data_IF_288279095165
#
_entry.id   IF_288279095165
#
_cell.length_a   1.000
_cell.length_b   1.000
_cell.length_c   1.000
_cell.angle_alpha   90.00
_cell.angle_beta   90.00
_cell.angle_gamma   90.00
#
_symmetry.space_group_name_H-M   'P 1'
#
loop_
_entity.id
_entity.type
_entity.pdbx_description
1 polymer ?
#
# COMPACT_ATOMS: atom_id res chain seq x y z
N UNK A 1 54.53 23.22 19.75
CA UNK A 1 53.91 23.12 18.02
C UNK A 1 53.67 21.54 18.15
N UNK A 2 52.48 21.32 17.20
CA UNK A 2 52.30 19.96 16.83
C UNK A 2 53.08 19.75 15.58
N UNK A 3 53.93 19.01 15.38
CA UNK A 3 54.85 18.93 13.65
C UNK A 3 54.52 18.29 13.34
N UNK A 4 54.18 16.95 13.17
CA UNK A 4 53.74 15.88 12.01
C UNK A 4 52.87 15.71 11.85
N UNK A 5 51.86 15.27 10.68
CA UNK A 5 50.73 14.70 10.56
C UNK A 5 49.95 13.89 11.10
N UNK A 6 50.91 12.89 11.87
CA UNK A 6 50.47 11.75 12.85
C UNK A 6 50.42 12.19 14.17
N UNK A 7 50.59 13.18 14.59
CA UNK A 7 50.50 14.04 16.03
C UNK A 7 49.17 14.90 15.77
N UNK A 8 49.23 15.39 14.67
CA UNK A 8 47.65 15.88 14.79
C UNK A 8 46.79 14.95 14.97
N UNK A 9 46.71 13.67 13.93
CA UNK A 9 45.58 13.11 13.78
C UNK A 9 45.18 12.13 15.64
N UNK A 10 46.74 12.32 16.32
CA UNK A 10 46.28 11.49 17.81
C UNK A 10 45.98 12.58 18.30
N UNK A 11 46.53 14.18 18.58
CA UNK A 11 45.64 15.01 19.23
C UNK A 11 44.29 14.95 18.91
N UNK A 12 43.50 15.12 17.47
CA UNK A 12 42.15 15.06 17.47
C UNK A 12 41.35 14.33 18.14
N UNK A 13 41.84 12.81 18.09
CA UNK A 13 41.79 11.39 18.51
C UNK A 13 41.47 12.10 19.75
N UNK A 14 42.36 12.34 20.59
CA UNK A 14 42.47 12.60 22.14
C UNK A 14 41.24 13.52 22.43
N UNK A 15 41.54 14.23 21.55
CA UNK A 15 40.66 15.81 21.64
C UNK A 15 38.75 15.02 22.31
N UNK A 16 38.60 14.56 20.90
CA UNK A 16 37.39 13.37 20.52
C UNK A 16 36.90 12.74 21.68
N UNK A 17 37.87 11.93 22.00
CA UNK A 17 37.67 11.37 23.49
C UNK A 17 37.50 11.95 24.50
N UNK A 18 38.39 13.10 24.65
CA UNK A 18 38.15 14.02 26.11
C UNK A 18 37.11 14.66 25.62
N UNK A 19 36.16 15.17 24.98
CA UNK A 19 35.56 16.09 24.26
C UNK A 19 33.85 15.63 24.19
N UNK A 20 33.69 14.20 24.26
CA UNK A 20 32.78 13.24 23.83
C UNK A 20 31.16 14.12 23.67
N UNK A 21 30.82 15.08 24.98
CA UNK A 21 29.95 15.44 24.76
C UNK A 21 29.73 16.84 24.32
N UNK A 22 30.70 17.30 23.99
CA UNK A 22 30.74 18.22 22.78
C UNK A 22 30.67 18.27 21.58
N UNK A 23 31.46 16.85 21.41
CA UNK A 23 31.18 16.17 20.01
C UNK A 23 29.54 16.17 19.55
N UNK A 24 29.25 15.29 20.34
CA UNK A 24 28.27 14.55 20.44
C UNK A 24 26.91 15.82 19.91
N UNK A 25 26.81 16.81 20.43
CA UNK A 25 26.25 18.10 20.84
C UNK A 25 26.43 18.40 19.22
N UNK A 26 27.51 18.75 18.81
CA UNK A 26 28.11 19.27 17.32
C UNK A 26 27.43 18.85 16.97
N UNK A 27 27.33 17.10 16.39
CA UNK A 27 27.19 16.34 15.87
C UNK A 27 25.34 16.10 15.63
N UNK A 28 25.19 16.45 17.09
CA UNK A 28 23.28 16.38 16.72
C UNK A 28 22.78 17.61 16.20
N UNK A 29 23.69 19.17 16.27
CA UNK A 29 23.01 20.70 15.84
C UNK A 29 23.25 19.92 14.09
N UNK A 30 24.19 20.03 13.42
CA UNK A 30 24.47 19.73 12.40
C UNK A 30 23.41 18.29 11.64
N UNK A 31 23.65 17.68 12.07
CA UNK A 31 22.52 15.97 12.03
C UNK A 31 21.02 16.34 11.38
N UNK A 32 20.66 17.64 12.52
CA UNK A 32 19.52 18.55 12.03
C UNK A 32 19.12 19.52 11.23
N UNK A 33 20.74 19.97 11.22
CA UNK A 33 20.87 21.16 9.65
C UNK A 33 19.74 21.31 8.99
N UNK A 34 19.39 22.04 8.04
CA UNK A 34 18.86 21.57 6.47
C UNK A 34 19.85 21.61 5.80
N UNK A 35 21.14 22.38 5.56
CA UNK A 35 21.92 21.82 4.81
C UNK A 35 22.57 20.34 4.70
N UNK A 36 22.18 19.44 5.85
CA UNK A 36 22.46 18.08 6.05
C UNK A 36 21.19 17.30 5.45
N UNK A 37 20.18 18.09 5.82
CA UNK A 37 18.98 17.16 5.36
C UNK A 37 18.78 17.54 3.68
N UNK A 38 18.92 18.17 3.49
CA UNK A 38 19.28 18.68 1.78
C UNK A 38 19.96 18.11 0.93
N UNK A 39 21.35 17.71 1.59
CA UNK A 39 22.05 16.67 1.15
C UNK A 39 22.09 15.41 1.12
N UNK A 40 21.17 15.02 2.16
CA UNK A 40 21.12 13.55 2.44
C UNK A 40 19.93 13.08 1.23
N UNK A 41 18.67 14.08 1.18
CA UNK A 41 17.76 14.23 -0.07
C UNK A 41 18.38 13.88 -0.94
N UNK A 42 19.38 14.41 -1.51
CA UNK A 42 19.56 14.40 -3.29
C UNK A 42 20.68 13.45 -3.39
N UNK A 43 21.43 13.32 -2.24
CA UNK A 43 22.58 12.03 -2.14
C UNK A 43 21.62 10.71 -2.37
N UNK A 44 20.07 10.70 -1.67
CA UNK A 44 19.56 9.63 -1.64
C UNK A 44 18.90 8.99 -3.09
N UNK A 45 18.94 10.25 -3.59
CA UNK A 45 18.32 10.05 -5.35
C UNK A 45 19.51 9.66 -6.74
N UNK A 46 20.82 9.12 -5.89
CA UNK A 46 21.97 8.87 -6.94
C UNK A 46 21.77 8.08 -6.99
N UNK A 47 22.60 7.61 -7.84
CA UNK A 47 22.65 5.95 -8.50
C UNK A 47 23.05 4.95 -7.23
N UNK A 48 24.44 5.59 -6.94
CA UNK A 48 25.10 5.15 -5.73
C UNK A 48 24.47 4.74 -4.87
N UNK A 49 23.32 5.91 -4.16
CA UNK A 49 23.03 5.53 -3.03
C UNK A 49 21.95 4.60 -2.98
N UNK A 50 21.07 4.43 -4.03
CA UNK A 50 19.92 3.39 -4.65
C UNK A 50 20.84 2.05 -4.47
N UNK A 51 21.64 1.53 -5.26
CA UNK A 51 22.69 0.34 -5.17
C UNK A 51 23.32 -0.01 -3.97
N UNK A 52 23.77 0.99 -2.69
CA UNK A 52 23.95 0.48 -1.83
C UNK A 52 22.90 0.09 -1.24
N UNK A 53 21.78 0.95 -0.92
CA UNK A 53 20.64 0.09 -0.14
C UNK A 53 20.03 -0.91 -0.79
N UNK A 54 20.04 -1.24 -1.80
CA UNK A 54 19.54 -2.43 -2.45
C UNK A 54 20.77 -3.65 -2.03
N UNK A 55 21.93 -3.48 -2.21
CA UNK A 55 22.55 -4.61 -1.68
C UNK A 55 22.49 -4.80 -0.19
N UNK A 56 22.60 -3.99 0.63
CA UNK A 56 21.93 -3.95 1.90
C UNK A 56 20.82 -4.31 2.39
N UNK A 57 19.57 -4.32 1.62
CA UNK A 57 18.58 -4.31 1.83
C UNK A 57 18.45 -6.50 1.43
N UNK A 58 19.14 -6.26 0.70
CA UNK A 58 19.33 -7.82 -0.23
C UNK A 58 20.43 -9.00 1.01
N UNK A 59 21.23 -8.54 1.86
CA UNK A 59 22.08 -9.10 2.39
C UNK A 59 21.70 -8.81 3.95
N UNK A 60 20.77 -7.99 4.46
CA UNK A 60 20.01 -7.60 5.92
C UNK A 60 18.72 -7.86 5.46
N UNK A 61 18.07 -9.01 5.08
CA UNK A 61 16.72 -9.11 4.64
C UNK A 61 15.89 -9.80 5.82
N UNK A 62 16.46 -10.34 6.59
CA UNK A 62 16.11 -11.14 7.80
C UNK A 62 15.99 -9.45 9.26
N UNK A 63 17.14 -9.05 9.26
CA UNK A 63 17.23 -8.23 10.48
C UNK A 63 16.00 -7.42 9.88
N UNK A 64 15.98 -6.80 8.10
CA UNK A 64 14.95 -5.44 8.26
C UNK A 64 13.09 -6.69 8.97
N UNK A 65 13.33 -7.79 8.36
CA UNK A 65 11.74 -8.62 9.08
C UNK A 65 11.38 -8.67 10.16
N UNK A 66 12.90 -8.97 11.27
CA UNK A 66 12.80 -8.76 12.40
C UNK A 66 12.37 -7.23 13.39
N UNK A 67 12.98 -6.35 12.80
CA UNK A 67 12.88 -4.72 12.83
C UNK A 67 11.23 -5.06 12.47
N UNK A 68 11.02 -4.93 11.49
CA UNK A 68 9.45 -4.79 11.39
C UNK A 68 8.38 -5.36 12.08
N UNK A 69 8.94 -6.59 12.39
CA UNK A 69 7.70 -7.76 13.29
C UNK A 69 7.93 -6.56 14.48
N UNK A 70 8.94 -6.40 15.29
CA UNK A 70 9.19 -6.12 16.79
C UNK A 70 8.51 -4.46 16.49
N UNK A 71 8.26 -3.69 15.42
CA UNK A 71 8.05 -2.53 15.83
C UNK A 71 6.33 -2.68 15.32
N UNK A 72 5.52 -3.62 14.60
CA UNK A 72 4.37 -3.95 14.53
C UNK A 72 4.12 -4.24 15.93
N UNK A 73 4.73 -5.36 16.71
CA UNK A 73 4.37 -5.71 17.67
C UNK A 73 4.54 -4.80 18.95
N UNK A 74 5.46 -3.75 18.85
CA UNK A 74 5.20 -2.73 19.68
C UNK A 74 4.35 -1.20 19.46
N UNK A 75 4.12 -1.35 18.22
CA UNK A 75 3.22 -0.09 17.88
C UNK A 75 1.80 -0.79 17.07
N UNK A 76 1.02 -1.39 17.77
CA UNK A 76 -0.45 -1.73 16.75
C UNK A 76 -1.17 -1.05 16.54
N UNK A 77 -1.68 0.04 17.47
CA UNK A 77 -2.35 0.97 17.19
C UNK A 77 -2.05 2.55 15.44
N UNK A 78 -0.91 2.48 15.74
CA UNK A 78 0.14 3.10 14.96
C UNK A 78 -0.02 2.47 13.57
N UNK A 79 0.15 1.07 13.95
CA UNK A 79 0.00 0.54 12.48
C UNK A 79 -1.42 0.63 11.97
N UNK A 80 -2.62 -0.18 12.69
CA UNK A 80 -3.63 0.28 12.25
C UNK A 80 -4.37 1.42 12.06
N UNK A 81 -3.63 2.22 12.74
CA UNK A 81 -4.44 3.70 12.27
C UNK A 81 -3.66 4.26 10.47
N UNK A 82 -2.75 3.78 10.50
CA UNK A 82 -1.83 3.80 8.86
C UNK A 82 -2.85 3.08 8.11
N UNK A 83 -2.58 1.37 8.60
CA UNK A 83 -3.61 0.76 7.41
C UNK A 83 -4.69 1.57 7.56
N UNK A 84 -5.86 2.21 8.18
CA UNK A 84 -7.24 2.91 8.23
C UNK A 84 -6.84 3.63 7.41
N UNK A 85 -6.17 4.93 7.64
CA UNK A 85 -5.99 5.66 6.76
C UNK A 85 -5.64 5.86 5.33
N UNK A 86 -4.84 4.75 4.76
CA UNK A 86 -5.00 4.09 3.48
C UNK A 86 -5.70 3.42 2.81
N UNK A 87 -6.23 2.02 3.61
CA UNK A 87 -6.48 0.99 2.76
C UNK A 87 -8.56 1.06 2.69
N UNK A 88 -8.92 1.93 3.92
CA UNK A 88 -10.59 2.06 4.09
C UNK A 88 -10.27 3.59 2.45
N UNK A 89 -9.36 4.26 2.08
CA UNK A 89 -10.28 5.42 1.37
C UNK A 89 -10.53 5.09 0.02
N UNK A 90 -11.39 5.36 -0.86
CA UNK A 90 -11.51 5.16 -2.36
C UNK A 90 -10.61 4.66 -3.09
N UNK A 91 -9.20 5.44 -2.71
CA UNK A 91 -8.08 5.74 -3.38
C UNK A 91 -6.92 4.26 -3.44
N UNK A 92 -7.32 3.92 -2.02
CA UNK A 92 -6.41 2.99 -1.75
C UNK A 92 -7.43 1.47 -2.04
N UNK A 93 -8.44 1.76 -1.75
CA UNK A 93 -9.08 0.73 -2.47
C UNK A 93 -8.85 0.27 -4.26
N UNK A 94 -8.96 1.43 -5.04
CA UNK A 94 -8.65 1.48 -6.38
C UNK A 94 -7.30 1.07 -6.57
N UNK A 95 -6.53 1.30 -5.79
CA UNK A 95 -4.86 1.07 -5.64
C UNK A 95 -4.56 -0.72 -5.41
N UNK A 96 -5.24 -1.03 -4.44
CA UNK A 96 -5.05 -2.49 -4.01
C UNK A 96 -6.16 -3.23 -5.12
N UNK A 97 -7.22 -3.08 -5.45
CA UNK A 97 -7.96 -3.59 -6.60
C UNK A 97 -7.04 -3.45 -7.88
N UNK A 98 -6.80 -2.91 -8.52
CA UNK A 98 -5.74 -2.65 -9.75
C UNK A 98 -4.65 -3.48 -9.51
N UNK A 99 -3.88 -3.50 -8.35
CA UNK A 99 -2.65 -3.97 -8.05
C UNK A 99 -3.19 -5.93 -8.12
N UNK A 100 -4.51 -6.20 -7.60
CA UNK A 100 -5.28 -7.41 -7.85
C UNK A 100 -5.09 -7.51 -9.03
N UNK A 101 -5.86 -7.26 -9.99
CA UNK A 101 -5.86 -6.92 -11.57
C UNK A 101 -4.86 -7.19 -12.43
N UNK A 102 -3.89 -6.40 -12.03
CA UNK A 102 -2.57 -6.29 -12.83
C UNK A 102 -1.97 -7.79 -12.38
N UNK A 103 -1.82 -8.11 -11.15
CA UNK A 103 -1.00 -9.62 -11.28
C UNK A 103 -1.82 -10.71 -11.98
N UNK A 104 -3.53 -10.60 -11.85
CA UNK A 104 -4.08 -11.47 -12.20
C UNK A 104 -4.47 -11.86 -13.49
N UNK A 105 -4.85 -10.88 -14.18
CA UNK A 105 -4.68 -10.76 -15.68
C UNK A 105 -3.60 -10.39 -16.76
N UNK A 106 -2.50 -10.25 -16.28
CA UNK A 106 -0.74 -9.64 -16.55
C UNK A 106 -1.62 -8.10 -17.00
N UNK A 107 -2.17 -7.30 -16.68
CA UNK A 107 -2.22 -6.17 -17.39
C UNK A 107 -1.29 -4.90 -16.80
N UNK A 108 -1.15 -4.19 -17.55
CA UNK A 108 0.21 -3.41 -17.17
C UNK A 108 -0.52 -2.34 -16.40
N UNK A 109 -2.06 -1.60 -17.19
CA UNK A 109 -2.23 -0.79 -16.34
C UNK A 109 -4.54 -1.33 -16.60
N UNK A 110 -4.71 -0.97 -15.32
CA UNK A 110 -6.20 -0.80 -15.07
C UNK A 110 -6.98 0.28 -15.19
N UNK A 111 -8.10 0.34 -15.77
CA UNK A 111 -8.96 1.83 -15.69
C UNK A 111 -9.47 1.84 -14.45
N UNK A 112 -9.17 1.33 -13.48
CA UNK A 112 -9.91 1.60 -12.47
C UNK A 112 -9.47 2.79 -11.69
N UNK A 113 -9.87 3.65 -11.44
CA UNK A 113 -9.73 5.03 -11.02
C UNK A 113 -10.54 5.10 -9.28
N UNK A 114 -10.30 6.35 -8.74
CA UNK A 114 -10.48 6.40 -7.12
C UNK A 114 -12.19 7.36 -7.35
N UNK A 115 -12.38 7.60 -8.81
CA UNK A 115 -13.69 8.22 -8.66
C UNK A 115 -14.75 7.10 -8.93
N UNK A 116 -13.95 6.36 -9.73
CA UNK A 116 -14.71 5.12 -10.13
C UNK A 116 -15.42 4.12 -8.43
N UNK A 117 -14.38 3.83 -7.94
CA UNK A 117 -14.69 3.60 -6.65
C UNK A 117 -15.69 4.34 -6.05
N UNK A 118 -15.96 5.51 -5.53
CA UNK A 118 -16.46 6.45 -5.14
C UNK A 118 -18.14 6.80 -5.86
N UNK A 119 -17.99 6.21 -7.06
CA UNK A 119 -19.42 6.52 -7.89
C UNK A 119 -20.13 4.99 -7.44
N UNK A 120 -19.26 3.98 -7.57
CA UNK A 120 -19.50 2.52 -7.00
C UNK A 120 -20.41 2.69 -5.50
N UNK A 121 -19.39 3.31 -4.44
CA UNK A 121 -19.93 3.19 -3.18
C UNK A 121 -21.10 4.24 -3.28
N UNK A 122 -21.72 5.21 -4.21
CA UNK A 122 -22.42 5.86 -4.53
C UNK A 122 -23.78 5.05 -4.84
N UNK A 123 -23.73 4.26 -5.72
CA UNK A 123 -24.14 2.89 -6.76
C UNK A 123 -25.20 2.41 -5.81
N UNK A 124 -24.17 1.61 -4.83
CA UNK A 124 -24.04 0.20 -4.14
C UNK A 124 -24.73 0.43 -2.60
N UNK A 125 -25.18 0.82 -2.14
CA UNK A 125 -25.56 1.05 -0.62
C UNK A 125 -25.72 -0.26 -0.06
N UNK A 126 -26.46 -1.24 -0.59
CA UNK A 126 -26.49 -2.76 -0.14
C UNK A 126 -26.20 -3.77 -1.39
N UNK A 127 -26.00 -4.96 -0.46
CA UNK A 127 -25.15 -5.76 -1.26
C UNK A 127 -26.38 -6.18 -2.82
N UNK A 128 -25.33 -5.65 -4.14
CA UNK A 128 -25.74 -6.11 -5.31
C UNK A 128 -26.38 -7.50 -5.41
N UNK A 129 -26.33 -8.39 -4.88
CA UNK A 129 -26.54 -9.79 -5.05
C UNK A 129 -28.07 -10.30 -3.96
N UNK A 130 -28.14 -9.76 -2.64
CA UNK A 130 -28.83 -9.94 -2.03
C UNK A 130 -29.81 -9.11 -1.39
N UNK A 131 -29.00 -8.02 -1.41
CA UNK A 131 -29.80 -6.59 -1.08
C UNK A 131 -29.63 -6.38 0.72
N UNK A 132 -28.74 -7.24 1.08
CA UNK A 132 -28.24 -6.77 3.10
C UNK A 132 -27.71 -5.69 2.76
N UNK A 133 -27.83 -5.28 3.92
CA UNK A 133 -27.04 -3.94 4.18
C UNK A 133 -25.47 -3.88 4.51
N UNK A 134 -25.14 -3.50 4.03
CA UNK A 134 -23.41 -3.21 3.61
C UNK A 134 -22.73 -2.55 4.92
N UNK A 135 -22.86 -3.17 5.89
CA UNK A 135 -22.25 -2.57 7.27
C UNK A 135 -20.99 -3.32 7.46
N UNK A 136 -19.75 -2.48 7.35
CA UNK A 136 -18.51 -2.90 7.55
C UNK A 136 -17.53 -3.56 6.62
N UNK A 137 -17.44 -4.81 6.82
CA UNK A 137 -16.22 -5.54 5.58
C UNK A 137 -16.96 -5.80 4.51
N UNK A 138 -16.98 -4.35 3.33
CA UNK A 138 -17.30 -4.61 2.24
C UNK A 138 -16.39 -5.09 0.97
N UNK A 139 -17.27 -6.03 0.10
CA UNK A 139 -16.23 -6.59 -0.84
C UNK A 139 -16.66 -5.87 -2.28
N UNK A 140 -15.61 -5.72 -3.10
CA UNK A 140 -15.80 -5.18 -4.39
C UNK A 140 -15.13 -6.35 -5.40
N UNK A 141 -16.56 -7.11 -6.15
CA UNK A 141 -16.64 -8.03 -6.49
C UNK A 141 -16.64 -7.69 -8.14
N UNK A 142 -16.01 -8.57 -9.24
CA UNK A 142 -16.39 -8.56 -10.41
C UNK A 142 -18.03 -9.15 -11.23
N UNK A 143 -18.42 -8.41 -11.77
CA UNK A 143 -19.46 -9.30 -12.60
C UNK A 143 -19.17 -10.20 -13.59
N UNK A 144 -18.01 -10.19 -14.52
CA UNK A 144 -17.20 -11.05 -14.92
C UNK A 144 -16.05 -11.46 -14.59
N UNK A 145 -15.83 -12.24 -13.93
CA UNK A 145 -14.60 -12.64 -13.39
C UNK A 145 -13.31 -12.79 -14.03
N UNK A 146 -13.69 -13.15 -15.68
CA UNK A 146 -12.37 -12.91 -16.42
C UNK A 146 -11.86 -11.29 -16.91
N UNK A 147 -13.03 -10.32 -17.07
CA UNK A 147 -12.66 -9.45 -17.23
C UNK A 147 -11.91 -8.91 -16.20
N UNK A 148 -11.38 -7.13 -16.63
CA UNK A 148 -10.79 -6.61 -15.64
C UNK A 148 -11.57 -5.57 -14.58
N UNK A 149 -11.20 -5.42 -13.33
CA UNK A 149 -12.32 -3.85 -12.82
C UNK A 149 -12.11 -2.58 -13.81
N UNK A 150 -13.83 -2.61 -13.45
CA UNK A 150 -14.11 -1.21 -14.94
C UNK A 150 -15.45 -0.62 -13.98
N UNK A 151 -15.90 0.21 -15.00
CA UNK A 151 -17.22 0.78 -14.12
C UNK A 151 -18.25 0.09 -14.25
N UNK A 152 -18.35 -0.60 -15.35
CA UNK A 152 -19.51 -1.72 -15.69
C UNK A 152 -19.42 -3.15 -14.84
N UNK A 153 -18.02 -3.69 -14.95
CA UNK A 153 -17.38 -5.15 -14.19
C UNK A 153 -17.32 -5.08 -12.93
N UNK A 154 -17.58 -3.88 -12.07
CA UNK A 154 -17.10 -3.82 -10.85
C UNK A 154 -18.68 -3.40 -9.71
N UNK A 155 -18.79 -3.98 -8.19
CA UNK A 155 -20.01 -4.21 -7.85
C UNK A 155 -19.76 -4.15 -6.37
N UNK A 156 -20.57 -3.79 -5.47
CA UNK A 156 -20.30 -3.76 -4.01
C UNK A 156 -21.15 -5.20 -3.61
N UNK A 157 -20.28 -5.86 -2.93
CA UNK A 157 -21.04 -7.58 -2.41
C UNK A 157 -20.35 -7.55 -1.09
N UNK A 158 -21.15 -8.20 0.32
CA UNK A 158 -21.36 -8.88 1.10
C UNK A 158 -20.14 -9.95 0.66
N UNK A 159 -19.46 -10.08 1.92
CA UNK A 159 -18.42 -11.18 1.89
C UNK A 159 -18.76 -12.82 1.47
N UNK A 160 -20.06 -12.65 2.15
CA UNK A 160 -20.58 -14.04 2.27
C UNK A 160 -21.00 -14.19 0.35
N UNK A 161 -21.58 -13.61 -0.38
CA UNK A 161 -21.59 -13.47 -1.85
C UNK A 161 -20.92 -13.71 -2.58
N UNK A 162 -19.96 -12.61 -2.30
CA UNK A 162 -18.71 -12.77 -3.43
C UNK A 162 -17.61 -13.96 -3.19
N UNK A 163 -17.45 -14.77 -1.60
CA UNK A 163 -16.99 -15.81 -1.34
C UNK A 163 -17.58 -17.01 -2.33
N UNK A 164 -19.02 -16.81 -1.98
CA UNK A 164 -19.87 -18.20 -2.87
C UNK A 164 -20.59 -17.76 -4.29
N UNK A 165 -19.91 -16.64 -4.58
CA UNK A 165 -20.28 -16.85 -6.28
C UNK A 165 -18.73 -16.98 -6.36
N UNK A 166 -17.82 -16.83 -6.37
CA UNK A 166 -15.97 -17.21 -6.60
C UNK A 166 -16.11 -16.77 -8.12
N UNK A 167 -15.60 -17.77 -8.94
CA UNK A 167 -15.37 -17.03 -10.18
C UNK A 167 -16.45 -17.86 -11.13
N UNK A 168 -17.78 -18.15 -10.52
CA UNK A 168 -18.86 -18.32 -11.46
C UNK A 168 -19.67 -17.20 -12.18
N UNK A 169 -20.56 -17.99 -12.86
CA UNK A 169 -21.67 -16.81 -13.60
C UNK A 169 -21.77 -15.82 -13.45
N UNK A 170 -22.03 -14.17 -13.04
CA UNK A 170 -23.16 -14.02 -11.98
C UNK A 170 -24.65 -14.32 -11.84
N UNK A 171 -24.80 -14.81 -13.68
CA UNK A 171 -26.16 -14.77 -13.69
C UNK A 171 -26.39 -16.22 -13.38
N UNK A 172 -25.66 -17.51 -13.79
CA UNK A 172 -25.78 -18.54 -13.04
C UNK A 172 -25.82 -18.87 -11.58
N UNK A 173 -24.93 -18.13 -10.88
CA UNK A 173 -24.88 -18.05 -9.10
C UNK A 173 -26.50 -17.65 -9.04
N UNK A 174 -26.61 -16.56 -9.43
CA UNK A 174 -27.94 -15.82 -9.13
C UNK A 174 -28.91 -16.91 -8.80
N UNK A 175 -29.16 -17.32 -9.98
CA UNK A 175 -30.14 -18.44 -9.89
C UNK A 175 -30.33 -19.89 -9.27
N UNK A 176 -28.71 -20.36 -9.33
CA UNK A 176 -28.92 -21.00 -8.63
C UNK A 176 -28.82 -21.01 -6.86
N UNK A 177 -28.87 -19.34 -6.36
CA UNK A 177 -29.44 -19.16 -5.26
C UNK A 177 -30.75 -18.96 -5.16
N UNK A 178 -31.78 -18.73 -6.27
CA UNK A 178 -32.80 -18.31 -5.95
C UNK A 178 -33.03 -16.67 -5.74
N UNK A 179 -32.13 -16.21 -5.96
CA UNK A 179 -32.08 -14.51 -6.41
C UNK A 179 -33.01 -14.09 -6.95
N UNK A 180 -33.53 -12.76 -7.04
CA UNK A 180 -34.05 -12.21 -8.36
C UNK A 180 -32.95 -10.99 -8.77
N UNK A 181 -32.77 -11.11 -10.22
CA UNK A 181 -31.73 -10.20 -10.83
C UNK A 181 -31.90 -8.94 -10.84
N UNK A 182 -31.89 -8.10 -10.23
CA UNK A 182 -32.26 -6.55 -10.38
C UNK A 182 -32.05 -6.01 -11.94
N UNK A 183 -33.07 -5.59 -12.71
CA UNK A 183 -32.68 -4.68 -14.01
C UNK A 183 -31.14 -3.66 -14.54
N UNK A 184 -30.67 -3.24 -13.26
CA UNK A 184 -29.97 -2.99 -13.04
C UNK A 184 -28.46 -3.14 -13.05
N UNK A 185 -28.60 -4.97 -12.46
CA UNK A 185 -27.61 -5.56 -12.58
C UNK A 185 -27.43 -6.47 -13.72
N UNK A 186 -28.55 -6.42 -14.59
CA UNK A 186 -28.51 -7.14 -15.90
C UNK A 186 -27.79 -6.23 -16.57
N UNK A 187 -28.35 -4.86 -16.67
CA UNK A 187 -27.44 -3.86 -17.31
C UNK A 187 -25.45 -3.63 -17.24
N UNK A 188 -25.73 -3.85 -16.18
CA UNK A 188 -24.37 -4.05 -15.63
C UNK A 188 -23.26 -5.04 -16.17
N UNK A 189 -24.05 -6.31 -15.92
CA UNK A 189 -23.61 -7.64 -16.95
C UNK A 189 -23.87 -7.74 -18.15
N UNK A 190 -24.15 -6.96 -19.25
CA UNK A 190 -24.60 -7.00 -20.76
C UNK A 190 -22.95 -6.17 -21.05
N UNK A 191 -22.76 -4.44 -20.48
CA UNK A 191 -21.97 -3.55 -20.39
C UNK A 191 -20.36 -4.44 -20.04
N UNK A 192 -20.49 -5.36 -19.14
CA UNK A 192 -19.35 -6.20 -18.63
C UNK A 192 -18.39 -6.96 -19.56
N UNK A 193 -19.23 -7.78 -20.95
CA UNK A 193 -19.30 -8.54 -21.64
C UNK A 193 -19.28 -7.81 -23.89
N UNK A 194 -19.55 -6.26 -23.56
CA UNK A 194 -19.22 -5.47 -24.38
C UNK A 194 -17.92 -5.21 -24.25
#
# INVERSE_FOLDING_TARGET
MIKTKEEKLEYHRNWRKNNKDKVEAADKKFRKSDKRKKYLREYSKTEKAKSYKKKWEGENIEKRREYDRRHRKKNPERVNANYKKYYYTPKGTATMLRKHDARRLGIKKSKLTWQIIEMINNRDKVCVYCGCELNGNVEYDHINSFAPFCKSNIVRACKKCNKEKSSADMIQWMKFKGYKISEKLQNLYKKAYE
#
